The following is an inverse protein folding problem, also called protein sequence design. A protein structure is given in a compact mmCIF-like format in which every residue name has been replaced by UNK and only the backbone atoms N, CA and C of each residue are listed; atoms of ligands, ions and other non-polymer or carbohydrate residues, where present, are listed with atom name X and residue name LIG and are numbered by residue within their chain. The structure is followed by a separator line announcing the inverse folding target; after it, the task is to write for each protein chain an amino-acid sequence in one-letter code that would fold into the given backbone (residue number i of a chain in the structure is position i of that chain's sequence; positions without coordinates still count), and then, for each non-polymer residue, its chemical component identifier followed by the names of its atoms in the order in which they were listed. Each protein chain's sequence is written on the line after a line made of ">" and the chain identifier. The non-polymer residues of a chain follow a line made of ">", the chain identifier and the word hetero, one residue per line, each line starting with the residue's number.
data_IF_576472060800
#
_entry.id   IF_576472060800
#
_cell.length_a   1.000
_cell.length_b   1.000
_cell.length_c   1.000
_cell.angle_alpha   90.00
_cell.angle_beta   90.00
_cell.angle_gamma   90.00
#
_symmetry.space_group_name_H-M   'P 1'
#
loop_
_entity.id
_entity.type
_entity.pdbx_description
1 polymer ?
#
# COMPACT_ATOMS: atom_id res chain seq x y z
N UNK A 1 29.82 21.20 -58.31
CA UNK A 1 29.49 19.43 -57.51
C UNK A 1 28.80 19.28 -57.99
N UNK A 2 28.95 17.72 -58.73
CA UNK A 2 27.71 16.88 -59.57
C UNK A 2 27.65 15.64 -58.78
N UNK A 3 26.26 15.61 -57.62
CA UNK A 3 25.78 14.64 -56.80
C UNK A 3 25.93 13.54 -57.58
N UNK A 4 26.89 12.02 -57.44
CA UNK A 4 27.05 10.97 -57.52
C UNK A 4 25.54 10.53 -57.62
N UNK A 5 24.75 9.80 -58.24
CA UNK A 5 23.31 9.42 -58.41
C UNK A 5 24.06 7.81 -57.88
N UNK A 6 23.18 7.39 -56.97
CA UNK A 6 23.35 6.15 -57.12
C UNK A 6 22.84 5.12 -57.70
N UNK A 7 23.69 4.18 -58.14
CA UNK A 7 23.41 3.15 -58.84
C UNK A 7 21.94 2.35 -58.11
N UNK A 8 21.23 1.70 -59.29
CA UNK A 8 19.98 0.43 -59.06
C UNK A 8 20.58 -0.49 -57.95
N UNK A 9 21.53 -1.17 -58.16
CA UNK A 9 22.22 -2.16 -57.03
C UNK A 9 22.28 -1.10 -55.82
N UNK A 10 22.93 -0.07 -54.96
CA UNK A 10 22.79 0.49 -54.07
C UNK A 10 21.52 0.88 -53.09
N UNK A 11 20.21 1.36 -54.12
CA UNK A 11 19.35 1.68 -53.91
C UNK A 11 18.76 0.40 -53.01
N UNK A 12 18.84 -0.96 -53.94
CA UNK A 12 18.05 -2.17 -53.71
C UNK A 12 18.70 -2.71 -52.02
N UNK A 13 19.96 -2.41 -52.37
CA UNK A 13 20.66 -2.75 -51.39
C UNK A 13 20.54 -1.84 -50.34
N UNK A 14 19.86 -1.08 -50.05
CA UNK A 14 19.53 0.36 -48.88
C UNK A 14 17.96 -0.01 -48.69
N UNK A 15 16.88 -0.70 -49.53
CA UNK A 15 15.85 -0.98 -49.47
C UNK A 15 15.64 -2.21 -48.45
N UNK A 16 16.50 -3.29 -48.95
CA UNK A 16 17.02 -4.32 -48.29
C UNK A 16 16.98 -4.06 -46.50
N UNK A 17 18.21 -2.94 -46.20
CA UNK A 17 18.46 -2.72 -44.89
C UNK A 17 17.15 -2.16 -44.16
N UNK A 18 16.35 -0.83 -44.87
CA UNK A 18 14.99 -0.77 -44.24
C UNK A 18 13.90 -1.86 -44.14
N UNK A 19 14.07 -3.08 -45.32
CA UNK A 19 13.03 -3.97 -44.86
C UNK A 19 13.53 -4.54 -43.44
N UNK A 20 14.64 -4.63 -42.83
CA UNK A 20 14.89 -5.44 -42.06
C UNK A 20 14.78 -4.35 -40.61
N UNK A 21 15.23 -3.34 -40.86
CA UNK A 21 15.01 -2.63 -39.82
C UNK A 21 13.78 -2.44 -39.45
N UNK A 22 12.75 -2.06 -40.21
CA UNK A 22 11.13 -1.97 -40.34
C UNK A 22 10.92 -3.75 -39.48
N UNK A 23 11.31 -4.57 -39.66
CA UNK A 23 11.21 -5.85 -39.47
C UNK A 23 11.26 -6.08 -37.80
N UNK A 24 12.63 -5.43 -37.59
CA UNK A 24 13.11 -5.19 -36.09
C UNK A 24 12.71 -4.36 -35.44
N UNK A 25 11.68 -2.79 -35.64
CA UNK A 25 11.04 -2.14 -35.12
C UNK A 25 9.39 -2.91 -34.70
N UNK A 26 8.73 -3.61 -35.65
CA UNK A 26 7.49 -3.71 -35.58
C UNK A 26 8.02 -5.02 -34.56
N UNK A 27 8.45 -5.85 -34.18
CA UNK A 27 8.58 -6.43 -33.38
C UNK A 27 9.10 -6.03 -32.36
N UNK A 28 9.96 -4.98 -31.76
CA UNK A 28 10.29 -4.25 -30.88
C UNK A 28 8.64 -3.77 -30.42
N UNK A 29 7.80 -2.97 -31.19
CA UNK A 29 6.81 -2.37 -31.15
C UNK A 29 6.15 -3.61 -30.25
N UNK A 30 5.75 -5.01 -31.04
CA UNK A 30 4.48 -5.62 -30.11
C UNK A 30 5.52 -6.01 -28.91
N UNK A 31 6.43 -6.56 -28.57
CA UNK A 31 7.09 -6.50 -27.39
C UNK A 31 6.82 -5.48 -26.55
N UNK A 32 7.16 -4.20 -26.64
CA UNK A 32 6.39 -2.68 -26.05
C UNK A 32 4.99 -2.65 -25.79
N UNK A 33 4.44 -3.43 -26.62
CA UNK A 33 2.47 -3.64 -26.48
C UNK A 33 2.38 -4.60 -24.97
N UNK A 34 2.98 -5.60 -25.21
CA UNK A 34 2.64 -6.45 -24.15
C UNK A 34 3.11 -6.08 -22.51
N UNK A 35 4.22 -5.25 -22.62
CA UNK A 35 4.83 -5.12 -21.45
C UNK A 35 4.18 -3.58 -21.28
N UNK A 36 3.53 -2.42 -21.55
CA UNK A 36 2.35 -2.08 -21.50
C UNK A 36 1.27 -2.28 -21.13
N UNK A 37 0.55 -3.47 -21.32
CA UNK A 37 -0.28 -4.36 -21.31
C UNK A 37 -0.43 -5.09 -19.98
N UNK A 38 1.24 -6.04 -19.39
CA UNK A 38 1.60 -5.59 -18.19
C UNK A 38 1.48 -4.56 -17.07
N UNK A 39 2.04 -3.33 -17.40
CA UNK A 39 2.42 -2.59 -16.27
C UNK A 39 0.41 -1.90 -16.02
N UNK A 40 -0.20 -1.52 -17.12
CA UNK A 40 -1.69 -1.61 -16.53
C UNK A 40 -2.29 -2.71 -15.34
N UNK A 41 -2.29 -3.86 -15.93
CA UNK A 41 -2.39 -5.09 -15.21
C UNK A 41 -1.84 -5.17 -13.70
N UNK A 42 -0.66 -4.59 -13.57
CA UNK A 42 0.00 -4.60 -12.40
C UNK A 42 -0.01 -3.01 -11.17
N UNK A 43 -0.41 -2.00 -12.29
CA UNK A 43 -1.14 -0.83 -11.23
C UNK A 43 -2.73 -1.45 -11.15
N UNK A 44 -3.60 -1.91 -11.44
CA UNK A 44 -4.47 -2.60 -11.33
C UNK A 44 -4.61 -2.71 -10.17
N UNK A 45 -3.82 -3.86 -10.20
CA UNK A 45 -3.59 -4.57 -8.59
C UNK A 45 -3.28 -3.44 -7.18
N UNK A 46 -2.08 -2.53 -8.01
CA UNK A 46 -1.58 -2.02 -6.81
C UNK A 46 -2.56 -0.78 -6.31
N UNK A 47 -3.45 -0.66 -6.82
CA UNK A 47 -4.79 0.42 -6.97
C UNK A 47 -5.86 -0.38 -5.65
N UNK A 48 -6.05 -1.36 -6.06
CA UNK A 48 -7.04 -2.75 -5.58
C UNK A 48 -6.51 -2.72 -3.80
N UNK A 49 -4.58 -3.07 -4.01
CA UNK A 49 -4.36 -3.25 -2.76
C UNK A 49 -4.14 -2.06 -1.87
N UNK A 50 -4.16 -0.86 -2.50
CA UNK A 50 -3.89 0.34 -1.33
C UNK A 50 -5.40 0.55 -1.06
N UNK A 51 -6.71 0.30 -2.04
CA UNK A 51 -7.68 0.53 -1.39
C UNK A 51 -8.60 -0.73 -0.07
N UNK A 52 -7.77 -1.95 -0.04
CA UNK A 52 -8.08 -3.06 0.73
C UNK A 52 -7.16 -2.50 1.71
N UNK A 53 -6.23 -1.89 1.55
CA UNK A 53 -5.02 -1.41 3.09
C UNK A 53 -5.81 -0.11 3.52
N UNK A 54 -6.72 0.78 3.27
CA UNK A 54 -7.41 1.69 3.53
C UNK A 54 -8.74 1.14 4.35
N UNK A 55 -9.18 -0.31 3.89
CA UNK A 55 -9.87 -0.58 5.06
C UNK A 55 -9.48 -1.18 6.09
N UNK A 56 -8.41 -1.49 5.95
CA UNK A 56 -7.53 -1.85 7.32
C UNK A 56 -7.34 -0.70 8.07
N UNK A 57 -7.03 0.13 7.67
CA UNK A 57 -6.78 1.43 8.28
C UNK A 57 -7.99 1.98 9.68
N UNK A 58 -8.91 2.28 8.25
CA UNK A 58 -10.21 2.95 9.04
C UNK A 58 -10.71 1.48 10.07
N UNK A 59 -10.85 -0.23 9.48
CA UNK A 59 -11.15 -0.51 11.09
C UNK A 59 -10.45 -1.00 12.23
N UNK A 60 -9.01 -0.59 12.01
CA UNK A 60 -8.14 -0.42 12.86
C UNK A 60 -8.41 0.93 13.98
N UNK A 61 -8.60 1.95 13.34
CA UNK A 61 -8.85 3.21 13.62
C UNK A 61 -10.24 3.15 14.54
N UNK A 62 -11.45 2.81 14.20
CA UNK A 62 -12.91 2.20 14.80
C UNK A 62 -12.22 1.21 16.18
N UNK A 63 -11.54 0.42 15.54
CA UNK A 63 -11.24 -0.60 16.80
C UNK A 63 -10.05 0.33 18.00
N UNK A 64 -9.74 0.95 17.53
CA UNK A 64 -8.81 1.90 18.93
C UNK A 64 -10.35 2.54 19.25
N UNK A 65 -11.00 3.51 19.10
CA UNK A 65 -11.67 4.33 19.36
C UNK A 65 -12.57 3.71 20.16
N UNK A 66 -13.35 2.17 19.87
CA UNK A 66 -14.31 1.67 20.78
C UNK A 66 -13.47 1.31 22.11
N UNK A 67 -11.87 0.91 22.48
CA UNK A 67 -11.21 0.37 23.02
C UNK A 67 -11.20 1.54 23.85
N UNK A 68 -10.63 2.66 23.48
CA UNK A 68 -10.77 4.17 24.18
C UNK A 68 -11.67 4.57 24.83
N UNK A 69 -12.92 3.91 24.25
CA UNK A 69 -14.55 4.46 24.82
C UNK A 69 -14.58 3.47 26.15
N UNK A 70 -14.51 2.34 26.11
CA UNK A 70 -14.12 1.14 27.13
C UNK A 70 -13.40 1.54 27.86
N UNK A 71 -12.41 2.10 28.29
CA UNK A 71 -11.35 2.66 29.33
C UNK A 71 -12.03 3.51 29.75
N UNK A 72 -12.50 4.78 29.10
CA UNK A 72 -13.44 5.69 29.96
C UNK A 72 -14.49 5.36 30.72
N UNK A 73 -15.37 4.19 30.08
CA UNK A 73 -16.33 3.88 30.69
C UNK A 73 -15.92 2.76 32.38
N UNK A 74 -14.42 2.23 31.91
CA UNK A 74 -14.20 1.45 33.14
C UNK A 74 -13.15 2.61 33.97
N UNK A 75 -12.70 3.69 33.76
CA UNK A 75 -12.38 4.70 34.97
C UNK A 75 -13.62 5.33 35.39
N UNK A 76 -14.69 5.53 35.08
CA UNK A 76 -15.57 6.02 35.58
C UNK A 76 -16.09 5.09 36.46
N UNK A 77 -16.49 3.63 36.49
CA UNK A 77 -16.74 2.55 37.50
C UNK A 77 -15.55 2.56 38.71
N UNK A 78 -14.18 2.83 38.16
CA UNK A 78 -13.05 2.40 39.06
C UNK A 78 -13.53 3.88 40.15
N UNK A 79 -13.60 4.70 39.63
CA UNK A 79 -14.00 6.18 40.60
C UNK A 79 -15.14 6.04 41.19
N UNK A 80 -15.86 5.65 40.92
CA UNK A 80 -17.40 5.25 41.61
C UNK A 80 -17.15 4.16 42.77
N UNK A 81 -16.30 2.94 42.70
CA UNK A 81 -16.20 2.20 43.55
C UNK A 81 -15.02 2.42 44.56
N UNK A 82 -14.58 3.33 44.15
CA UNK A 82 -12.98 4.21 45.04
C UNK A 82 -13.73 4.74 46.06
N UNK A 83 -14.76 6.16 45.38
CA UNK A 83 -15.58 6.94 46.36
C UNK A 83 -16.29 6.08 47.32
N UNK A 84 -17.11 5.07 46.85
CA UNK A 84 -18.07 4.07 47.71
C UNK A 84 -17.63 2.98 48.99
N UNK A 85 -16.31 2.79 48.55
CA UNK A 85 -15.39 1.82 49.24
C UNK A 85 -14.46 2.41 50.55
N UNK A 86 -14.26 4.17 49.92
CA UNK A 86 -13.44 4.44 50.98
C UNK A 86 -11.83 4.19 50.58
N UNK A 87 -11.75 3.88 49.49
CA UNK A 87 -10.17 3.50 48.42
C UNK A 87 -9.72 1.93 49.37
N UNK A 88 -10.15 1.47 50.29
CA UNK A 88 -9.61 -0.14 50.91
C UNK A 88 -9.92 -1.18 50.54
N UNK A 89 -10.98 -0.86 49.33
CA UNK A 89 -11.43 -2.26 48.98
C UNK A 89 -11.59 -2.63 47.16
N UNK A 90 -10.98 -3.36 46.46
CA UNK A 90 -11.41 -3.05 45.19
C UNK A 90 -12.68 -4.74 44.82
N UNK A 91 -13.82 -4.24 44.41
CA UNK A 91 -14.68 -5.22 44.00
C UNK A 91 -13.92 -6.28 42.80
N UNK A 92 -13.85 -7.57 43.20
CA UNK A 92 -13.26 -8.21 42.24
C UNK A 92 -13.77 -8.39 40.85
N UNK A 93 -15.05 -8.08 40.70
CA UNK A 93 -15.34 -8.04 38.91
C UNK A 93 -14.73 -6.73 38.16
N UNK A 94 -14.25 -5.59 39.20
CA UNK A 94 -13.08 -4.81 38.83
C UNK A 94 -11.66 -4.86 38.16
N UNK A 95 -11.09 -6.06 39.07
CA UNK A 95 -10.40 -6.58 38.65
C UNK A 95 -10.34 -7.73 37.42
N UNK A 96 -11.33 -8.44 36.96
CA UNK A 96 -11.28 -9.07 35.96
C UNK A 96 -11.59 -7.92 34.85
N UNK A 97 -12.29 -7.13 34.64
CA UNK A 97 -12.52 -5.91 33.73
C UNK A 97 -10.67 -5.16 33.43
N UNK A 98 -9.92 -5.35 34.65
CA UNK A 98 -9.05 -4.74 34.47
C UNK A 98 -8.06 -5.88 33.74
N UNK A 99 -8.17 -7.19 34.03
CA UNK A 99 -7.44 -7.93 32.71
C UNK A 99 -8.08 -7.96 31.64
N UNK A 100 -9.18 -8.21 31.38
CA UNK A 100 -9.77 -7.68 29.92
C UNK A 100 -8.93 -6.80 29.71
N UNK A 101 -9.18 -5.66 30.04
CA UNK A 101 -8.86 -4.48 29.19
C UNK A 101 -7.22 -4.29 29.17
N UNK A 102 -6.27 -5.15 30.36
CA UNK A 102 -4.98 -5.04 29.84
C UNK A 102 -4.70 -6.34 28.92
N UNK A 103 -5.01 -7.33 28.55
CA UNK A 103 -5.25 -8.39 27.31
C UNK A 103 -5.69 -7.69 26.17
N UNK A 104 -6.58 -6.52 25.70
CA UNK A 104 -7.15 -6.25 24.91
C UNK A 104 -6.13 -4.98 24.66
N UNK A 105 -5.79 -3.90 25.48
CA UNK A 105 -4.76 -3.07 24.69
C UNK A 105 -3.19 -3.86 24.36
N UNK A 106 -2.70 -4.65 25.29
CA UNK A 106 -1.81 -5.58 24.59
C UNK A 106 -1.63 -6.06 23.26
N UNK A 107 -3.53 -6.69 22.97
CA UNK A 107 -3.82 -7.35 21.29
C UNK A 107 -3.57 -5.67 20.55
N UNK A 108 -4.48 -4.51 20.83
CA UNK A 108 -4.25 -3.38 20.15
C UNK A 108 -2.60 -2.78 19.74
N UNK A 109 -2.39 -3.08 20.50
CA UNK A 109 -0.88 -2.61 20.72
C UNK A 109 0.10 -3.19 19.39
N UNK A 110 0.26 -4.41 19.89
CA UNK A 110 0.76 -5.29 18.85
C UNK A 110 0.27 -5.41 17.62
N UNK A 111 -1.19 -4.51 17.35
CA UNK A 111 -1.69 -4.75 16.06
C UNK A 111 -1.30 -3.67 15.34
N UNK A 112 -1.15 -2.30 16.07
CA UNK A 112 -0.69 -1.60 15.54
C UNK A 112 0.58 -0.86 15.47
N UNK A 113 1.49 -1.84 15.81
CA UNK A 113 3.23 -1.77 15.81
C UNK A 113 3.19 -2.01 14.03
N UNK A 114 2.31 -3.77 13.87
CA UNK A 114 2.33 -4.26 12.49
C UNK A 114 1.48 -3.36 11.77
N UNK A 115 0.58 -2.69 11.83
CA UNK A 115 -0.05 -1.67 10.52
C UNK A 115 1.15 -0.44 10.77
N UNK A 116 1.60 -0.24 11.43
CA UNK A 116 2.69 0.88 11.43
C UNK A 116 4.17 0.67 10.81
N UNK A 117 4.14 -0.56 10.54
CA UNK A 117 5.44 -1.57 9.66
C UNK A 117 4.89 -1.22 8.42
N UNK A 118 3.57 -1.65 8.18
CA UNK A 118 3.13 -1.81 6.73
C UNK A 118 2.69 -0.67 6.03
N UNK A 119 2.22 0.55 6.99
CA UNK A 119 2.10 1.47 6.65
C UNK A 119 3.75 2.24 5.86
N UNK A 120 4.06 2.14 6.92
CA UNK A 120 5.66 2.69 6.86
C UNK A 120 6.82 2.08 4.65
N UNK A 121 6.19 0.61 4.59
CA UNK A 121 6.57 -0.04 3.61
C UNK A 121 5.45 0.04 2.70
N UNK A 122 4.11 0.60 2.23
CA UNK A 122 3.04 1.20 1.47
C UNK A 122 3.71 2.06 0.93
N UNK A 123 4.28 3.30 2.02
CA UNK A 123 4.32 4.74 1.66
C UNK A 123 5.82 4.43 0.98
N UNK A 124 7.02 4.28 1.62
CA UNK A 124 7.93 3.72 0.41
C UNK A 124 7.66 3.61 -1.02
N UNK A 125 7.06 2.07 -1.14
CA UNK A 125 6.34 1.68 -2.23
C UNK A 125 5.37 2.48 -3.70
N UNK A 126 4.72 3.48 -2.79
CA UNK A 126 3.89 4.47 -3.60
C UNK A 126 4.85 5.90 -3.80
N UNK A 127 5.90 5.97 -2.86
CA UNK A 127 6.70 7.24 -3.33
C UNK A 127 7.79 6.88 -4.87
N UNK A 128 7.97 5.65 -4.54
CA UNK A 128 8.89 5.34 -6.07
C UNK A 128 7.70 5.07 -7.06
N UNK A 129 6.63 4.45 -7.24
CA UNK A 129 5.80 4.71 -8.14
C UNK A 129 5.39 5.53 -8.56
N UNK A 130 5.03 6.47 -7.99
CA UNK A 130 4.64 7.94 -8.33
C UNK A 130 6.00 8.98 -9.07
N UNK A 131 7.45 8.57 -8.21
CA UNK A 131 8.51 8.93 -8.91
C UNK A 131 8.49 8.85 -10.71
N UNK A 132 8.47 7.04 -10.75
CA UNK A 132 8.22 6.59 -11.60
C UNK A 132 7.23 7.00 -12.94
N UNK A 133 6.00 7.40 -12.17
CA UNK A 133 5.24 7.44 -13.26
C UNK A 133 5.28 9.44 -13.60
N UNK A 134 6.08 10.06 -12.97
CA UNK A 134 6.49 10.86 -13.20
C UNK A 134 7.31 11.53 -14.57
N UNK A 135 8.27 10.28 -14.81
CA UNK A 135 9.07 10.20 -15.24
C UNK A 135 8.41 9.66 -17.10
N UNK A 136 7.64 9.43 -17.34
CA UNK A 136 6.91 8.79 -18.07
C UNK A 136 6.59 10.25 -18.97
#
# INVERSE_FOLDING_TARGET
>A
MVEKVKGIEEIQSDHRGWESDHSEWQAAIEEWRKDHKRFVEDLSRVREAVEEYRFVLETHANAVAAHTSRLEAYNRSLKQSVEALGGSGVQESLVDVHRDNEAKHDRQRRLHDRIREHHEAVKKALAKLKAAAEAL
#
